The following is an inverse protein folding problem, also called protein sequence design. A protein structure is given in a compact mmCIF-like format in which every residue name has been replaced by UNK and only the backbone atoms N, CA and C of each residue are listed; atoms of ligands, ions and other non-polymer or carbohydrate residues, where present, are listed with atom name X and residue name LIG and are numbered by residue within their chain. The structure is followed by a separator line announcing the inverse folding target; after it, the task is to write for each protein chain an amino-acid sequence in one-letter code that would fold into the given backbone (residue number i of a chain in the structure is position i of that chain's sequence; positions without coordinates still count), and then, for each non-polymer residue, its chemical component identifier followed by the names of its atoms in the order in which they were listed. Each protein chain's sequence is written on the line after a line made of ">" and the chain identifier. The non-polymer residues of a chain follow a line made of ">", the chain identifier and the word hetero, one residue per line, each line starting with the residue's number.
data_IF_352330227709
#
_entry.id   IF_352330227709
#
_cell.length_a   1.000
_cell.length_b   1.000
_cell.length_c   1.000
_cell.angle_alpha   90.00
_cell.angle_beta   90.00
_cell.angle_gamma   90.00
#
_symmetry.space_group_name_H-M   'P 1'
#
loop_
_entity.id
_entity.type
_entity.pdbx_description
1 polymer ?
#
# COMPACT_ATOMS: atom_id res chain seq x y z
N UNK A 1 9.09 -21.55 21.36
CA UNK A 1 10.62 -21.91 20.54
C UNK A 1 9.96 -22.52 19.37
N UNK A 2 9.54 -21.19 18.73
CA UNK A 2 8.73 -21.88 17.25
C UNK A 2 10.17 -21.61 16.25
N UNK A 3 10.26 -22.79 15.66
CA UNK A 3 10.93 -23.09 14.47
C UNK A 3 9.67 -23.22 13.60
N UNK A 4 9.51 -21.88 12.89
CA UNK A 4 8.98 -21.26 12.07
C UNK A 4 9.27 -22.13 10.55
N UNK A 5 9.05 -22.96 9.68
CA UNK A 5 9.67 -23.16 8.87
C UNK A 5 9.46 -22.13 7.65
N UNK A 6 10.61 -21.73 7.39
CA UNK A 6 10.46 -20.60 5.87
C UNK A 6 10.51 -21.39 5.40
N UNK A 7 9.47 -21.10 4.37
CA UNK A 7 9.49 -21.42 2.97
C UNK A 7 9.96 -20.43 2.10
N UNK A 8 10.74 -20.56 1.38
CA UNK A 8 11.31 -20.30 0.38
C UNK A 8 11.20 -20.66 -0.65
N UNK A 9 11.67 -19.30 -1.63
CA UNK A 9 11.29 -19.68 -3.45
C UNK A 9 12.55 -19.61 -4.03
N UNK A 10 13.50 -20.21 -4.89
CA UNK A 10 14.83 -20.60 -5.25
C UNK A 10 14.66 -21.68 -6.46
N UNK A 11 15.86 -21.84 -6.91
CA UNK A 11 16.33 -22.95 -8.19
C UNK A 11 17.52 -24.03 -7.05
N UNK A 12 16.57 -25.40 -7.17
CA UNK A 12 17.82 -26.27 -6.87
C UNK A 12 19.18 -25.98 -7.33
N UNK A 13 19.19 -25.39 -9.06
CA UNK A 13 20.42 -25.97 -9.62
C UNK A 13 20.58 -24.52 -10.46
N UNK A 14 21.34 -23.21 -9.50
CA UNK A 14 21.87 -22.07 -9.96
C UNK A 14 22.61 -22.16 -10.88
N UNK A 15 24.15 -22.92 -10.68
CA UNK A 15 25.23 -23.04 -11.33
C UNK A 15 25.95 -24.48 -11.17
N UNK A 16 26.30 -24.77 -12.30
CA UNK A 16 27.47 -26.29 -11.75
C UNK A 16 27.87 -25.37 -11.05
N UNK A 17 28.95 -26.53 -10.47
CA UNK A 17 30.14 -26.01 -9.45
C UNK A 17 31.73 -26.40 -9.67
N UNK A 18 31.43 -27.02 -10.76
CA UNK A 18 32.79 -27.13 -11.56
C UNK A 18 33.16 -26.67 -12.60
N UNK A 19 31.34 -25.94 -12.65
CA UNK A 19 31.61 -24.43 -14.00
C UNK A 19 32.44 -22.83 -12.98
N UNK A 20 31.51 -23.00 -11.68
CA UNK A 20 32.00 -21.61 -10.95
C UNK A 20 33.37 -22.41 -10.17
N UNK A 21 33.83 -23.51 -9.73
CA UNK A 21 35.10 -23.68 -9.51
C UNK A 21 36.25 -23.59 -10.43
N UNK A 22 36.07 -24.36 -11.61
CA UNK A 22 36.69 -24.68 -12.90
C UNK A 22 36.75 -23.55 -14.08
N UNK A 23 36.26 -23.66 -15.04
CA UNK A 23 36.48 -22.91 -16.69
C UNK A 23 36.14 -21.48 -16.16
N UNK A 24 34.89 -21.14 -15.34
CA UNK A 24 34.68 -19.66 -15.34
C UNK A 24 35.23 -19.26 -13.78
N UNK A 25 36.42 -20.14 -13.22
CA UNK A 25 36.81 -19.49 -12.26
C UNK A 25 37.26 -17.92 -11.66
N UNK A 26 37.54 -17.52 -12.71
CA UNK A 26 38.77 -15.98 -12.91
C UNK A 26 37.57 -15.14 -13.04
N UNK A 27 36.17 -15.23 -13.55
CA UNK A 27 35.63 -14.55 -14.28
C UNK A 27 34.43 -14.71 -12.63
N UNK A 28 33.94 -15.72 -12.06
CA UNK A 28 32.48 -15.18 -11.08
C UNK A 28 32.99 -15.28 -10.16
N UNK A 29 34.29 -15.77 -10.12
CA UNK A 29 34.90 -15.59 -8.56
C UNK A 29 36.58 -14.94 -8.52
N UNK A 30 36.15 -13.54 -8.68
CA UNK A 30 37.03 -12.49 -8.71
C UNK A 30 37.91 -12.12 -7.36
N UNK A 31 39.22 -12.51 -6.59
CA UNK A 31 39.83 -12.47 -5.94
C UNK A 31 38.91 -13.59 -4.59
N UNK A 32 38.59 -14.80 -5.59
CA UNK A 32 37.65 -15.95 -4.22
C UNK A 32 36.47 -15.22 -3.73
N UNK A 33 35.66 -13.99 -4.46
CA UNK A 33 34.69 -13.81 -4.25
C UNK A 33 33.54 -13.80 -4.87
N UNK A 34 32.11 -14.79 -4.78
CA UNK A 34 31.35 -14.90 -6.00
C UNK A 34 30.42 -13.54 -5.04
N UNK A 35 30.00 -12.54 -6.35
CA UNK A 35 28.51 -11.90 -6.20
C UNK A 35 27.06 -12.35 -6.63
N UNK A 36 26.12 -12.68 -5.82
CA UNK A 36 25.03 -12.64 -6.17
C UNK A 36 24.06 -11.56 -6.90
N UNK A 37 23.71 -10.99 -7.86
CA UNK A 37 22.35 -10.21 -7.92
C UNK A 37 21.05 -10.77 -8.42
N UNK A 38 20.27 -10.57 -7.36
CA UNK A 38 18.79 -10.89 -7.76
C UNK A 38 17.78 -9.76 -7.71
N UNK A 39 17.16 -9.74 -9.15
CA UNK A 39 15.95 -8.76 -9.37
C UNK A 39 14.86 -9.46 -8.97
N UNK A 40 13.79 -8.97 -8.04
CA UNK A 40 12.43 -9.10 -7.76
C UNK A 40 11.45 -7.83 -8.43
N UNK A 41 10.59 -8.73 -9.13
CA UNK A 41 9.70 -7.81 -9.86
C UNK A 41 8.67 -8.28 -9.07
N UNK A 42 7.78 -7.76 -7.91
CA UNK A 42 6.44 -8.07 -7.87
C UNK A 42 5.23 -7.65 -8.47
N UNK A 43 4.57 -8.59 -9.06
CA UNK A 43 3.05 -8.09 -10.16
C UNK A 43 2.41 -8.00 -9.50
N UNK A 44 1.51 -6.85 -8.74
CA UNK A 44 0.05 -6.82 -8.26
C UNK A 44 -0.66 -7.51 -9.59
N UNK A 45 -1.88 -8.46 -9.27
CA UNK A 45 -3.01 -8.62 -10.02
C UNK A 45 -3.60 -7.70 -9.53
N UNK A 46 -3.79 -6.52 -9.83
CA UNK A 46 -5.07 -5.49 -9.84
C UNK A 46 -6.22 -6.00 -10.82
N UNK A 47 -7.36 -6.47 -10.05
CA UNK A 47 -8.28 -6.85 -10.72
C UNK A 47 -8.63 -5.32 -11.61
N UNK A 48 -8.75 -5.64 -12.92
CA UNK A 48 -9.23 -5.17 -14.09
C UNK A 48 -10.58 -4.30 -13.77
N UNK A 49 -10.50 -3.25 -12.88
CA UNK A 49 -11.91 -2.17 -13.15
C UNK A 49 -11.13 -0.93 -13.11
N UNK A 50 -11.24 -0.54 -14.43
CA UNK A 50 -11.24 0.72 -14.87
C UNK A 50 -10.82 1.88 -14.35
N UNK A 51 -9.77 2.43 -14.62
CA UNK A 51 -9.59 3.86 -15.08
C UNK A 51 -8.59 4.56 -15.28
N UNK A 52 -8.17 4.58 -16.09
CA UNK A 52 -6.82 5.72 -16.50
C UNK A 52 -6.27 6.50 -15.90
N UNK A 53 -5.58 6.73 -14.79
CA UNK A 53 -4.99 7.54 -14.23
C UNK A 53 -3.07 7.66 -14.33
N UNK A 54 -2.61 8.18 -14.78
CA UNK A 54 -1.18 8.18 -15.15
C UNK A 54 0.28 7.36 -14.10
N UNK A 55 1.17 6.90 -14.71
CA UNK A 55 2.45 6.85 -14.69
C UNK A 55 2.78 7.96 -14.13
N UNK A 56 3.85 7.46 -12.86
CA UNK A 56 4.57 8.30 -12.27
C UNK A 56 3.76 8.74 -10.82
N UNK A 57 4.72 7.38 -9.25
CA UNK A 57 5.74 7.86 -8.79
C UNK A 57 6.29 6.42 -7.94
N UNK A 58 7.51 6.75 -8.05
CA UNK A 58 8.18 5.80 -7.26
C UNK A 58 8.00 6.04 -5.67
N UNK A 59 7.77 5.21 -4.46
CA UNK A 59 8.24 5.41 -3.10
C UNK A 59 6.81 6.04 -2.61
N UNK A 60 5.80 4.98 -2.61
CA UNK A 60 4.93 5.95 -0.78
C UNK A 60 4.58 4.64 -0.21
N UNK A 61 4.87 4.74 1.43
CA UNK A 61 4.69 4.07 1.84
C UNK A 61 3.24 3.25 2.33
N UNK A 62 3.15 1.99 2.49
CA UNK A 62 1.79 1.48 3.01
C UNK A 62 0.62 2.09 2.63
N UNK A 63 -0.27 1.96 1.73
CA UNK A 63 -1.30 2.45 2.05
C UNK A 63 -2.36 1.26 2.25
N UNK A 64 -2.22 1.23 3.63
CA UNK A 64 -3.42 0.17 4.35
C UNK A 64 -4.74 0.72 3.61
N UNK A 65 -4.73 -0.45 2.74
CA UNK A 65 -6.21 -0.49 1.74
C UNK A 65 -7.21 -0.92 2.94
N UNK A 66 -8.24 -0.11 3.63
CA UNK A 66 -8.82 -0.13 4.80
C UNK A 66 -10.29 -0.91 3.60
N UNK A 67 -10.18 -2.34 3.98
CA UNK A 67 -11.12 -3.16 3.30
C UNK A 67 -12.42 -2.64 3.71
N UNK A 68 -13.06 -1.93 4.31
CA UNK A 68 -14.28 -1.30 5.41
C UNK A 68 -14.76 -0.31 4.94
N UNK A 69 -14.65 0.64 4.33
CA UNK A 69 -15.19 1.94 4.12
C UNK A 69 -16.77 1.79 4.02
N UNK A 70 -17.72 1.12 3.48
CA UNK A 70 -19.28 0.83 3.65
C UNK A 70 -19.18 0.99 4.92
N UNK A 71 -19.02 0.41 5.79
CA UNK A 71 -18.82 0.20 7.83
C UNK A 71 -18.91 2.18 7.89
N UNK A 72 -17.86 2.28 7.64
CA UNK A 72 -17.47 3.84 8.08
C UNK A 72 -18.28 4.70 7.18
N UNK A 73 -19.03 4.57 6.26
CA UNK A 73 -19.85 5.33 5.61
C UNK A 73 -21.26 5.33 6.15
N UNK A 74 -21.41 4.18 6.48
CA UNK A 74 -22.46 4.05 7.43
C UNK A 74 -22.70 4.53 8.78
N UNK A 75 -21.80 4.44 9.20
CA UNK A 75 -21.84 5.08 10.89
C UNK A 75 -21.29 6.64 10.70
N UNK A 76 -20.72 7.34 9.88
CA UNK A 76 -20.58 8.69 9.57
C UNK A 76 -21.84 9.26 8.89
N UNK A 77 -22.86 8.27 8.19
CA UNK A 77 -23.99 9.06 7.32
C UNK A 77 -25.03 9.00 8.61
N UNK A 78 -24.86 7.42 9.90
CA UNK A 78 -25.74 7.86 11.10
C UNK A 78 -25.27 8.86 12.05
N UNK A 79 -23.99 9.83 12.31
CA UNK A 79 -23.84 10.46 12.65
C UNK A 79 -24.20 11.83 12.27
N UNK A 80 -24.32 12.11 10.99
CA UNK A 80 -24.82 13.29 10.69
C UNK A 80 -26.49 13.20 10.77
N UNK A 81 -27.29 12.31 10.69
CA UNK A 81 -28.91 12.22 10.51
C UNK A 81 -29.45 12.15 11.93
N UNK A 82 -28.34 11.74 13.18
CA UNK A 82 -29.00 11.68 14.15
C UNK A 82 -28.55 12.85 15.53
N UNK A 83 -28.24 14.15 14.69
CA UNK A 83 -27.94 15.62 15.72
C UNK A 83 -26.82 14.65 16.76
N UNK A 84 -26.41 13.60 16.60
CA UNK A 84 -25.55 13.54 17.95
C UNK A 84 -24.31 13.65 18.16
N UNK A 85 -24.26 14.64 19.01
CA UNK A 85 -22.59 15.44 19.54
C UNK A 85 -22.21 16.38 18.07
N UNK A 86 -23.35 16.75 17.62
CA UNK A 86 -23.11 18.16 17.00
C UNK A 86 -22.70 19.06 17.58
N UNK A 87 -21.62 20.14 17.16
CA UNK A 87 -21.30 20.80 17.75
C UNK A 87 -21.04 22.36 16.93
N UNK A 88 -21.46 22.21 15.76
CA UNK A 88 -21.58 23.47 15.25
C UNK A 88 -23.13 23.52 14.31
N UNK A 89 -23.71 24.40 14.20
CA UNK A 89 -25.08 25.26 13.84
C UNK A 89 -24.72 25.94 12.69
N UNK A 90 -25.66 25.42 11.10
CA UNK A 90 -25.27 26.21 10.21
C UNK A 90 -26.17 26.39 9.88
N UNK A 91 -27.08 27.85 9.88
CA UNK A 91 -28.32 28.04 9.40
C UNK A 91 -28.24 28.81 8.01
N UNK A 92 -28.86 27.79 7.52
CA UNK A 92 -29.18 28.30 5.46
C UNK A 92 -30.58 28.85 5.43
N UNK A 93 -30.95 29.98 5.45
CA UNK A 93 -32.36 30.52 4.94
C UNK A 93 -32.90 30.13 6.40
N UNK A 94 -34.33 29.61 6.18
CA UNK A 94 -34.79 29.59 7.69
C UNK A 94 -34.51 27.96 7.92
N UNK A 95 -33.88 27.27 7.85
CA UNK A 95 -33.37 25.70 8.34
C UNK A 95 -31.90 26.12 8.89
N UNK A 96 -31.94 24.96 10.03
CA UNK A 96 -31.03 24.82 11.07
C UNK A 96 -30.11 23.53 10.66
N UNK A 97 -28.94 23.57 9.64
CA UNK A 97 -28.34 22.19 9.83
C UNK A 97 -27.09 21.90 10.86
N UNK A 98 -27.06 20.53 11.97
CA UNK A 98 -26.57 19.97 12.73
C UNK A 98 -25.25 19.37 11.91
N UNK A 99 -23.98 20.19 12.56
CA UNK A 99 -22.80 19.43 12.19
C UNK A 99 -21.75 18.85 13.17
N UNK A 100 -20.73 18.17 12.74
CA UNK A 100 -19.64 18.18 13.62
C UNK A 100 -18.28 18.66 12.94
N UNK A 101 -17.92 19.81 13.93
CA UNK A 101 -16.62 20.77 13.29
C UNK A 101 -15.47 19.98 12.89
N UNK A 102 -15.12 19.15 13.38
CA UNK A 102 -13.78 18.72 12.71
C UNK A 102 -14.05 17.51 11.41
N UNK A 103 -15.25 17.60 10.70
CA UNK A 103 -15.20 17.41 9.65
C UNK A 103 -15.51 18.02 8.55
N UNK A 104 -15.86 19.21 9.11
CA UNK A 104 -16.15 20.85 8.26
C UNK A 104 -14.54 21.44 8.12
N UNK A 105 -13.32 21.09 8.50
CA UNK A 105 -12.19 22.35 8.59
C UNK A 105 -11.60 21.49 7.33
N UNK A 106 -11.73 20.54 6.59
CA UNK A 106 -10.62 19.96 5.68
C UNK A 106 -11.53 20.87 4.20
N UNK A 107 -12.59 21.43 3.90
CA UNK A 107 -12.90 22.14 2.40
C UNK A 107 -12.94 23.49 2.50
N UNK A 108 -11.93 23.93 3.33
CA UNK A 108 -11.53 25.83 2.97
C UNK A 108 -10.35 26.03 2.07
N UNK A 109 -11.05 25.82 0.99
CA UNK A 109 -9.95 26.64 0.06
C UNK A 109 -10.31 27.97 0.10
N UNK A 110 -9.29 28.49 0.53
CA UNK A 110 -9.41 30.21 0.88
C UNK A 110 -8.92 30.77 -1.01
N UNK A 111 -9.67 31.26 -1.00
CA UNK A 111 -9.32 32.37 -2.96
C UNK A 111 -9.10 34.01 -1.79
#
# INVERSE_FOLDING_TARGET
>A
MYDETLSGYGSFSFIDRNVLLGTKRNLLLPNDVLTISCELTAARLEDDIGSELTELNQYQPQRTTILNTESLSNDLKSLYNNDMFSDLTLRVGNEDLQLHSAFSHRDQCVS
#
